data_IF_298107625865
#
_entry.id   IF_298107625865
#
_cell.length_a   1.000
_cell.length_b   1.000
_cell.length_c   1.000
_cell.angle_alpha   90.00
_cell.angle_beta   90.00
_cell.angle_gamma   90.00
#
_symmetry.space_group_name_H-M   'P 1'
#
loop_
_entity.id
_entity.type
_entity.pdbx_description
1 polymer ?
#
# COMPACT_ATOMS: atom_id res chain seq x y z
N UNK A 1 -12.65 -17.64 -27.61
CA UNK A 1 -11.28 -16.94 -27.20
C UNK A 1 -11.76 -15.85 -25.97
N UNK A 2 -11.95 -16.64 -24.69
CA UNK A 2 -12.90 -16.15 -23.33
C UNK A 2 -11.57 -14.90 -23.02
N UNK A 3 -12.22 -13.76 -23.41
CA UNK A 3 -11.70 -12.62 -22.19
C UNK A 3 -11.92 -12.49 -21.13
N UNK A 4 -10.79 -12.58 -20.12
CA UNK A 4 -10.36 -12.79 -19.23
C UNK A 4 -10.38 -11.33 -19.01
N UNK A 5 -11.82 -10.42 -18.11
CA UNK A 5 -11.64 -9.64 -17.56
C UNK A 5 -10.72 -10.04 -16.27
N UNK A 6 -9.78 -9.78 -16.31
CA UNK A 6 -8.47 -9.61 -15.18
C UNK A 6 -9.10 -8.07 -14.65
N UNK A 7 -10.11 -7.40 -14.32
CA UNK A 7 -10.00 -6.29 -13.21
C UNK A 7 -11.24 -7.12 -11.69
N UNK A 8 -10.61 -7.08 -10.42
CA UNK A 8 -11.45 -7.80 -9.70
C UNK A 8 -12.05 -6.09 -9.33
N UNK A 9 -13.84 -6.55 -9.32
CA UNK A 9 -14.14 -5.64 -8.88
C UNK A 9 -14.08 -5.35 -7.62
N UNK A 10 -13.81 -4.20 -7.41
CA UNK A 10 -13.53 -3.71 -5.87
C UNK A 10 -14.02 -2.29 -5.38
N UNK A 11 -14.94 -2.59 -4.31
CA UNK A 11 -15.17 -1.59 -3.68
C UNK A 11 -14.27 -0.71 -2.61
N UNK A 12 -13.97 0.57 -3.29
CA UNK A 12 -13.42 1.66 -3.06
C UNK A 12 -13.78 2.11 -1.63
N UNK A 13 -14.84 1.91 -1.25
CA UNK A 13 -15.72 1.94 0.30
C UNK A 13 -15.00 1.31 1.40
N UNK A 14 -14.39 0.25 0.81
CA UNK A 14 -13.63 -0.28 2.13
C UNK A 14 -12.35 -0.36 1.87
N UNK A 15 -11.41 0.78 1.36
CA UNK A 15 -10.28 1.04 1.54
C UNK A 15 -9.93 2.23 2.74
N UNK A 16 -8.93 1.25 3.50
CA UNK A 16 -8.55 2.03 4.73
C UNK A 16 -7.37 2.96 4.39
N UNK A 17 -6.50 2.61 3.77
CA UNK A 17 -5.63 3.57 3.64
C UNK A 17 -5.58 3.41 1.95
N UNK A 18 -4.39 4.16 1.71
CA UNK A 18 -3.37 4.54 0.33
C UNK A 18 -2.63 5.27 0.33
N UNK A 19 -1.77 4.50 -0.24
CA UNK A 19 0.00 4.84 -0.56
C UNK A 19 0.56 4.92 -2.07
N UNK A 20 1.17 6.03 -2.15
CA UNK A 20 2.36 5.88 -3.30
C UNK A 20 3.56 5.80 -2.93
N UNK A 21 3.87 4.45 -3.92
CA UNK A 21 5.29 4.14 -3.55
C UNK A 21 6.01 3.95 -4.97
N UNK A 22 7.22 3.78 -4.81
CA UNK A 22 8.43 2.99 -5.96
C UNK A 22 8.69 2.06 -5.70
N UNK A 23 9.66 1.56 -7.03
CA UNK A 23 9.49 0.54 -7.27
C UNK A 23 10.28 -0.19 -6.09
N UNK A 24 10.65 -0.07 -5.09
CA UNK A 24 12.03 -0.63 -4.57
C UNK A 24 11.43 -1.32 -3.23
N UNK A 25 9.87 -0.61 -2.79
CA UNK A 25 9.03 -0.98 -1.78
C UNK A 25 7.52 -2.01 -2.30
N UNK A 26 7.65 -1.66 -3.75
CA UNK A 26 6.19 -2.51 -4.17
C UNK A 26 5.95 -3.50 -3.87
N UNK A 27 6.84 -4.57 -3.99
CA UNK A 27 6.83 -6.14 -4.12
C UNK A 27 6.47 -6.26 -2.12
N UNK A 28 7.46 -5.63 -1.37
CA UNK A 28 7.52 -6.13 0.28
C UNK A 28 5.81 -5.55 0.35
N UNK A 29 5.26 -4.70 0.49
CA UNK A 29 3.72 -3.85 0.41
C UNK A 29 2.44 -5.01 -0.34
N UNK A 30 3.11 -5.26 -1.47
CA UNK A 30 1.91 -6.99 -1.83
C UNK A 30 2.54 -7.70 -1.22
N UNK A 31 3.42 -8.06 -0.94
CA UNK A 31 3.25 -9.72 0.21
C UNK A 31 2.99 -9.44 0.81
N UNK A 32 2.71 -8.18 1.47
CA UNK A 32 1.94 -7.92 3.13
C UNK A 32 0.19 -8.06 2.63
N UNK A 33 -0.08 -8.27 1.29
CA UNK A 33 -1.72 -8.09 1.05
C UNK A 33 -1.86 -6.91 1.06
N UNK A 34 -1.38 -5.74 0.35
CA UNK A 34 -1.63 -4.26 -0.11
C UNK A 34 -2.02 -4.56 -1.77
N UNK A 35 -3.16 -4.11 -2.37
CA UNK A 35 -3.56 -4.33 -3.80
C UNK A 35 -3.06 -3.22 -4.18
N UNK A 36 -2.43 -3.39 -5.73
CA UNK A 36 -1.89 -2.97 -6.66
C UNK A 36 -3.16 -2.25 -7.49
N UNK A 37 -3.00 -1.18 -7.62
CA UNK A 37 -4.39 0.05 -8.01
C UNK A 37 -3.99 0.34 -9.57
N UNK A 38 -3.15 1.07 -9.05
CA UNK A 38 -2.61 2.20 -10.63
C UNK A 38 -1.18 2.06 -10.62
N UNK A 39 -0.59 2.46 -11.86
CA UNK A 39 1.18 2.20 -12.42
C UNK A 39 1.05 3.79 -12.74
N UNK A 40 1.41 4.55 -12.30
CA UNK A 40 2.05 5.75 -13.74
C UNK A 40 3.15 6.38 -13.67
N UNK A 41 3.58 7.33 -14.28
CA UNK A 41 5.10 8.18 -14.77
C UNK A 41 4.83 9.32 -14.51
N UNK A 42 5.88 9.34 -12.92
CA UNK A 42 6.04 10.73 -13.03
C UNK A 42 6.55 11.54 -13.63
N UNK A 43 6.71 12.89 -13.54
CA UNK A 43 7.73 14.03 -14.27
C UNK A 43 9.10 13.58 -14.39
N UNK A 44 9.21 12.92 -13.18
CA UNK A 44 10.79 12.62 -13.17
C UNK A 44 11.51 11.44 -14.20
N UNK A 45 10.35 10.56 -14.94
CA UNK A 45 10.61 9.37 -15.90
C UNK A 45 10.53 8.19 -14.76
N UNK A 46 9.69 7.94 -13.35
CA UNK A 46 10.22 7.54 -12.67
C UNK A 46 8.55 6.64 -12.62
N UNK A 47 8.60 5.23 -12.70
CA UNK A 47 7.32 5.13 -12.13
C UNK A 47 6.66 5.07 -10.17
N UNK A 48 5.98 5.40 -10.31
CA UNK A 48 4.84 5.14 -8.93
C UNK A 48 3.62 4.11 -9.41
N UNK A 49 3.62 3.49 -7.70
CA UNK A 49 2.48 2.31 -7.85
C UNK A 49 1.33 3.44 -6.51
N UNK A 50 0.46 3.12 -7.33
CA UNK A 50 -0.59 3.15 -5.83
C UNK A 50 -1.38 2.23 -5.48
N UNK A 51 -0.82 1.56 -4.35
CA UNK A 51 -1.28 0.55 -3.37
C UNK A 51 -2.25 0.92 -2.19
N UNK A 52 -3.39 -0.08 -2.34
CA UNK A 52 -4.86 0.04 -1.69
C UNK A 52 -4.30 -0.64 -0.76
N UNK A 53 -4.83 -0.73 0.59
CA UNK A 53 -5.33 -1.62 2.10
C UNK A 53 -6.20 -1.73 2.57
N UNK A 54 -6.90 -3.16 2.36
CA UNK A 54 -8.44 -2.92 2.79
C UNK A 54 -8.59 -3.39 4.12
N UNK A 55 -7.39 -3.99 5.06
CA UNK A 55 -7.15 -4.51 6.19
C UNK A 55 -6.87 -3.21 7.24
N UNK A 56 -7.66 -3.66 8.68
CA UNK A 56 -6.77 -2.50 9.78
C UNK A 56 -5.62 -2.56 9.56
N UNK A 57 -4.13 -1.67 9.72
CA UNK A 57 -2.79 -1.91 9.96
C UNK A 57 -2.61 -2.42 11.28
N UNK A 58 -1.49 -3.14 11.70
CA UNK A 58 -1.62 -3.30 13.38
C UNK A 58 -0.13 -3.43 12.85
N UNK A 59 0.36 -2.86 14.21
CA UNK A 59 1.69 -2.63 15.06
C UNK A 59 2.40 -4.18 15.21
N UNK A 60 3.59 -4.78 14.15
CA UNK A 60 3.95 -5.86 14.43
C UNK A 60 4.17 -6.09 15.63
N UNK A 61 4.65 -4.95 16.89
CA UNK A 61 5.21 -5.51 17.77
C UNK A 61 4.05 -5.89 18.99
N UNK A 62 3.12 -4.72 19.03
CA UNK A 62 1.92 -5.02 20.05
C UNK A 62 0.38 -5.40 19.54
N UNK A 63 0.17 -5.44 18.25
CA UNK A 63 -0.48 -6.43 17.68
C UNK A 63 -1.67 -4.42 17.83
N UNK A 64 -1.50 -3.44 18.15
CA UNK A 64 -2.36 -2.54 18.57
C UNK A 64 -2.67 -2.11 17.13
N UNK A 65 -3.68 -0.78 16.41
CA UNK A 65 -3.66 0.03 15.48
C UNK A 65 -2.54 0.51 15.26
N UNK A 66 -1.57 0.77 13.61
CA UNK A 66 -0.96 0.88 13.12
C UNK A 66 -1.19 1.90 12.38
N UNK A 67 -0.50 3.23 11.72
CA UNK A 67 -0.36 3.46 10.43
C UNK A 67 0.89 3.30 9.66
N UNK A 68 0.96 3.37 8.50
CA UNK A 68 1.82 3.21 7.27
C UNK A 68 2.68 5.05 7.28
N UNK A 69 3.52 5.18 7.28
CA UNK A 69 4.49 6.68 6.87
C UNK A 69 5.05 6.25 5.86
N UNK A 70 5.07 6.82 4.30
CA UNK A 70 5.95 6.09 3.01
C UNK A 70 6.61 7.84 2.94
N UNK A 71 8.31 7.36 2.81
CA UNK A 71 8.92 8.78 3.03
C UNK A 71 8.60 9.50 1.23
N UNK A 72 8.85 11.12 1.37
CA UNK A 72 8.96 11.73 0.53
C UNK A 72 8.70 11.42 -0.69
N UNK A 73 10.39 10.16 -1.45
CA UNK A 73 10.78 9.89 -2.47
C UNK A 73 10.07 8.64 -2.80
N UNK A 74 9.30 8.34 -2.00
CA UNK A 74 7.87 6.68 -2.08
C UNK A 74 9.10 5.53 -2.00
N UNK A 75 10.14 5.89 -1.46
CA UNK A 75 11.45 4.30 -1.70
C UNK A 75 11.33 3.89 -0.44
N UNK A 76 10.72 4.49 0.62
CA UNK A 76 11.21 3.55 1.98
C UNK A 76 9.10 3.62 2.66
N UNK A 77 9.29 2.72 3.81
CA UNK A 77 8.37 2.64 4.62
C UNK A 77 8.46 2.42 6.09
N UNK A 78 7.34 3.11 6.90
CA UNK A 78 7.56 2.41 8.25
C UNK A 78 6.21 2.72 8.75
N UNK A 79 6.03 1.60 9.90
CA UNK A 79 4.71 1.21 10.56
C UNK A 79 4.46 2.04 12.15
N UNK A 80 3.86 3.26 12.33
CA UNK A 80 3.82 4.06 12.92
C UNK A 80 2.79 3.08 14.13
N UNK A 81 3.18 2.84 15.32
CA UNK A 81 2.16 2.25 16.48
C UNK A 81 1.12 3.27 16.91
N UNK A 82 0.27 3.60 16.90
CA UNK A 82 -1.08 4.51 17.43
C UNK A 82 -1.22 4.32 19.17
N UNK A 83 -0.56 3.12 19.65
CA UNK A 83 -0.45 3.75 20.95
C UNK A 83 0.86 2.91 21.13
N UNK A 84 1.51 3.42 22.40
CA UNK A 84 2.79 3.41 23.06
C UNK A 84 2.81 1.55 23.40
N UNK A 85 3.75 1.52 22.79
CA UNK A 85 3.99 -0.12 22.54
C UNK A 85 4.29 -0.92 23.78
N UNK A 86 3.53 -1.16 24.86
CA UNK A 86 4.77 -1.77 26.14
C UNK A 86 5.28 -3.47 26.11
#
# INVERSE_FOLDING_TARGET
>A
MEQHEVGQEFDLHRVRKVVEVRANIVNELLDQGWILHDIYISNEYRSVYILLMLDELTCPRCGAPANIEVSEEGDRYRYICTKECH
#
